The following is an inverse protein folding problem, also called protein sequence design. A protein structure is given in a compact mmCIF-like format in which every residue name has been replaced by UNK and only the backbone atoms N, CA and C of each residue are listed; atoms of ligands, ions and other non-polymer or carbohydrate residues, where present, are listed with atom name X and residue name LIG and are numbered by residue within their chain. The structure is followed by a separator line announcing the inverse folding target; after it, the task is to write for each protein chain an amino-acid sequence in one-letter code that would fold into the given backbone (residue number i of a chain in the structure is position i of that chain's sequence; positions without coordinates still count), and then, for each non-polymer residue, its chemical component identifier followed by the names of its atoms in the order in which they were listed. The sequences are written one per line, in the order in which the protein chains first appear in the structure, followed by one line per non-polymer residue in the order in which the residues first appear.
data_IF_872214028876
#
_entry.id   IF_872214028876
#
_cell.length_a   1.000
_cell.length_b   1.000
_cell.length_c   1.000
_cell.angle_alpha   90.00
_cell.angle_beta   90.00
_cell.angle_gamma   90.00
#
_symmetry.space_group_name_H-M   'P 1'
#
loop_
_entity.id
_entity.type
_entity.pdbx_description
1 polymer ?
#
# COMPACT_ATOMS: atom_id res chain seq x y z
N UNK A 1 16.65 10.83 -12.37
CA UNK A 1 16.15 10.62 -11.05
C UNK A 1 16.44 9.10 -10.57
N UNK A 2 17.12 8.73 -9.53
CA UNK A 2 16.84 7.43 -8.83
C UNK A 2 15.68 7.04 -8.17
N UNK A 3 15.56 5.97 -8.63
CA UNK A 3 13.99 5.35 -7.40
C UNK A 3 13.95 5.55 -6.16
N UNK A 4 15.28 5.50 -5.31
CA UNK A 4 15.38 6.03 -4.07
C UNK A 4 15.28 7.71 -3.50
N UNK A 5 15.27 8.49 -4.74
CA UNK A 5 14.51 10.14 -4.77
C UNK A 5 13.34 10.20 -4.63
N UNK A 6 12.58 9.14 -5.32
CA UNK A 6 11.28 9.57 -5.94
C UNK A 6 10.05 9.00 -5.11
N UNK A 7 10.41 7.79 -4.25
CA UNK A 7 9.33 7.11 -3.27
C UNK A 7 10.07 7.04 -2.67
N UNK A 8 9.71 6.91 -1.07
CA UNK A 8 9.83 6.97 0.22
C UNK A 8 9.75 5.38 0.55
N UNK A 9 10.53 4.80 1.39
CA UNK A 9 10.72 3.26 1.68
C UNK A 9 9.29 2.88 2.06
N UNK A 10 8.61 3.56 3.05
CA UNK A 10 6.93 3.25 3.18
C UNK A 10 6.31 4.68 3.05
N UNK A 11 5.50 4.65 2.29
CA UNK A 11 4.29 5.93 2.01
C UNK A 11 3.47 6.10 3.28
N UNK A 12 3.14 6.95 3.29
CA UNK A 12 2.02 7.78 4.27
C UNK A 12 0.23 6.83 3.79
N UNK A 13 -0.58 6.46 5.01
CA UNK A 13 -1.58 5.98 4.55
C UNK A 13 -2.22 7.44 3.35
N UNK A 14 -3.06 6.53 2.34
CA UNK A 14 -3.14 7.19 1.07
C UNK A 14 -4.89 6.26 0.67
N UNK A 15 -5.57 7.57 0.36
CA UNK A 15 -6.56 6.73 0.14
C UNK A 15 -6.22 6.45 -1.21
N UNK A 16 -7.56 5.15 -1.31
CA UNK A 16 -7.41 3.89 -3.02
C UNK A 16 -7.55 4.79 -4.15
N UNK A 17 -8.23 5.89 -3.96
CA UNK A 17 -8.30 7.14 -4.88
C UNK A 17 -6.52 7.39 -6.08
N UNK A 18 -5.97 7.13 -5.08
CA UNK A 18 -4.83 7.51 -5.65
C UNK A 18 -4.17 6.38 -7.20
N UNK A 19 -4.64 5.69 -6.83
CA UNK A 19 -4.30 4.38 -7.60
C UNK A 19 -5.32 4.49 -9.22
N UNK A 20 -6.49 5.09 -8.82
CA UNK A 20 -7.35 5.50 -10.08
C UNK A 20 -6.70 6.69 -10.87
N UNK A 21 -5.90 7.71 -9.94
CA UNK A 21 -5.10 8.46 -11.04
C UNK A 21 -3.61 7.95 -11.68
N UNK A 22 -3.40 6.74 -11.49
CA UNK A 22 -2.14 6.32 -11.81
C UNK A 22 -2.44 5.19 -13.23
N UNK A 23 -3.65 4.90 -12.90
CA UNK A 23 -3.56 3.96 -14.34
C UNK A 23 -5.05 4.59 -15.36
N UNK A 24 -4.20 4.72 -16.56
CA UNK A 24 -5.39 5.47 -17.54
C UNK A 24 -6.92 4.90 -17.64
N UNK A 25 -7.57 6.12 -17.80
CA UNK A 25 -9.01 5.43 -17.87
C UNK A 25 -9.53 4.90 -18.88
N UNK A 26 -8.76 4.13 -19.95
CA UNK A 26 -9.20 3.22 -21.29
C UNK A 26 -8.64 1.94 -21.15
N UNK A 27 -8.58 1.90 -19.73
CA UNK A 27 -7.63 0.34 -19.22
C UNK A 27 -8.68 -0.05 -18.22
N UNK A 28 -9.54 -0.55 -19.14
CA UNK A 28 -11.17 -1.43 -18.86
C UNK A 28 -10.57 -2.09 -17.67
N UNK A 29 -9.82 -3.25 -17.81
CA UNK A 29 -9.10 -4.64 -16.63
C UNK A 29 -9.10 -3.91 -15.72
N UNK A 30 -7.75 -2.80 -15.55
CA UNK A 30 -7.80 -2.50 -14.24
C UNK A 30 -8.41 -1.79 -13.31
N UNK A 31 -9.32 -0.83 -14.32
CA UNK A 31 -10.21 -0.15 -13.83
C UNK A 31 -11.29 -1.08 -12.75
N UNK A 32 -11.85 -1.83 -13.81
CA UNK A 32 -12.78 -3.48 -13.18
C UNK A 32 -12.17 -3.60 -11.87
N UNK A 33 -10.88 -4.22 -11.68
CA UNK A 33 -10.07 -4.48 -10.84
C UNK A 33 -10.20 -3.99 -9.85
N UNK A 34 -9.72 -2.27 -9.89
CA UNK A 34 -9.94 -0.77 -8.80
C UNK A 34 -11.04 -1.44 -8.21
N UNK A 35 -12.06 -0.84 -8.68
CA UNK A 35 -13.74 -1.11 -8.74
C UNK A 35 -13.71 -2.02 -7.51
N UNK A 36 -13.30 -3.25 -7.59
CA UNK A 36 -13.77 -4.20 -6.39
C UNK A 36 -12.63 -4.80 -5.75
N UNK A 37 -11.38 -3.13 -5.93
CA UNK A 37 -10.65 -3.66 -4.82
C UNK A 37 -11.30 -2.93 -3.44
N UNK A 38 -11.74 -1.54 -4.14
CA UNK A 38 -12.73 -0.79 -3.25
C UNK A 38 -13.55 -0.94 -2.30
N UNK A 39 -14.05 -1.97 -3.10
CA UNK A 39 -15.34 -2.37 -2.01
C UNK A 39 -14.60 -3.39 -0.54
N UNK A 40 -12.99 -3.92 -0.60
CA UNK A 40 -13.02 -4.38 0.58
C UNK A 40 -12.18 -3.48 1.16
N UNK A 41 -11.28 -2.75 0.66
CA UNK A 41 -10.36 -1.79 1.26
C UNK A 41 -10.58 -0.05 1.05
N UNK A 42 -10.26 0.73 1.61
CA UNK A 42 -10.38 2.07 1.43
C UNK A 42 -9.15 2.97 1.50
N UNK A 43 -8.05 2.30 2.21
CA UNK A 43 -6.50 2.67 1.89
C UNK A 43 -5.48 1.90 1.68
N UNK A 44 -4.63 2.63 0.91
CA UNK A 44 -3.16 2.15 0.62
C UNK A 44 -1.92 2.37 1.37
N UNK A 45 -0.68 1.93 1.38
CA UNK A 45 0.34 2.27 1.97
C UNK A 45 1.27 2.10 -0.08
N UNK A 46 1.99 2.66 0.29
CA UNK A 46 3.03 2.22 -0.58
C UNK A 46 5.07 2.21 -0.48
N UNK A 47 5.03 0.77 -0.87
CA UNK A 47 6.38 0.61 -0.67
C UNK A 47 7.43 0.99 -1.44
N UNK A 48 8.29 0.98 -1.64
CA UNK A 48 9.90 1.74 -2.74
C UNK A 48 9.61 0.37 -3.53
N UNK A 49 9.88 0.48 -4.78
CA UNK A 49 10.24 -0.73 -5.67
C UNK A 49 11.77 -1.40 -5.63
N UNK A 50 12.42 -1.74 -4.24
CA UNK A 50 13.76 -1.67 -4.76
C UNK A 50 14.17 -3.52 -3.88
N UNK A 51 13.12 -4.01 -4.44
CA UNK A 51 13.60 -5.41 -4.52
C UNK A 51 13.20 -6.08 -2.82
N UNK A 52 12.79 -5.40 -2.17
CA UNK A 52 13.07 -5.50 -0.18
C UNK A 52 11.14 -5.38 0.10
N UNK A 53 10.58 -4.78 -1.36
CA UNK A 53 9.20 -3.96 -1.00
C UNK A 53 8.01 -5.39 -0.56
N UNK A 54 8.16 -6.11 -0.32
CA UNK A 54 7.61 -7.31 0.07
C UNK A 54 8.09 -7.57 1.31
N UNK A 55 8.74 -8.12 2.39
CA UNK A 55 9.73 -7.83 2.95
C UNK A 55 9.31 -6.61 4.23
N UNK A 56 9.47 -5.46 3.87
CA UNK A 56 8.69 -3.91 4.15
C UNK A 56 7.61 -3.82 4.28
N UNK A 57 6.77 -4.45 3.54
CA UNK A 57 5.07 -4.23 3.33
C UNK A 57 4.51 -4.82 4.58
N UNK A 58 5.17 -6.28 4.38
CA UNK A 58 4.82 -7.52 5.20
C UNK A 58 5.26 -6.87 6.83
N UNK A 59 6.52 -6.56 7.13
CA UNK A 59 6.86 -6.14 8.41
C UNK A 59 6.37 -4.74 9.20
N UNK A 60 5.88 -4.19 8.05
CA UNK A 60 5.09 -3.04 8.51
C UNK A 60 3.79 -3.07 8.90
N UNK A 61 2.88 -3.99 8.25
CA UNK A 61 1.49 -4.09 8.46
C UNK A 61 1.35 -5.03 9.50
N UNK A 62 2.40 -6.23 9.84
CA UNK A 62 2.29 -6.67 10.82
C UNK A 62 2.49 -5.50 12.71
N UNK A 63 4.01 -5.39 11.89
CA UNK A 63 4.26 -4.14 13.56
C UNK A 63 2.58 -2.92 13.73
N UNK A 64 2.18 -2.73 12.79
CA UNK A 64 0.93 -1.91 12.62
C UNK A 64 0.10 -2.67 13.70
N UNK A 65 -0.34 -3.61 13.15
CA UNK A 65 -1.59 -4.55 13.80
C UNK A 65 -1.07 -4.88 14.90
N UNK A 66 0.35 -5.13 15.52
CA UNK A 66 0.84 -5.34 16.60
C UNK A 66 0.84 -3.94 18.09
N UNK A 67 0.39 -2.44 17.33
CA UNK A 67 0.69 -1.71 17.65
C UNK A 67 -0.94 -1.42 18.12
N UNK A 68 -2.05 -1.53 17.58
CA UNK A 68 -3.35 -1.85 17.60
C UNK A 68 -3.97 -2.84 18.80
N UNK A 69 -3.39 -3.91 18.76
CA UNK A 69 -3.83 -4.94 19.98
C UNK A 69 -2.62 -4.99 21.14
N UNK A 70 -3.30 -4.27 22.04
CA UNK A 70 -1.89 -4.12 23.21
C UNK A 70 -1.71 -5.67 23.78
N UNK A 71 -3.12 -6.78 23.49
CA UNK A 71 -2.18 -7.78 24.12
C UNK A 71 -1.70 -8.74 23.59
N UNK A 72 -1.30 -9.21 22.56
CA UNK A 72 -0.48 -9.63 21.68
C UNK A 72 1.14 -8.82 21.46
N UNK A 73 1.10 -7.58 21.92
CA UNK A 73 2.50 -7.09 22.26
C UNK A 73 3.16 -7.92 23.39
N UNK A 74 2.98 -7.98 24.35
CA UNK A 74 3.54 -8.80 25.34
C UNK A 74 3.41 -10.06 25.72
N UNK A 75 2.71 -10.91 24.26
CA UNK A 75 3.57 -12.30 24.64
C UNK A 75 4.98 -12.88 24.17
#
# INVERSE_FOLDING_TARGET
MTIANSNPLVSDRQDLSVLQKEYAEDDAVYQLKLKDLYKKYAFIRKTRPDGNCFYRAFGFAHLESLLDDSKELQK
#
